data_IF_647777228192
#
_entry.id   IF_647777228192
#
_cell.length_a   1.000
_cell.length_b   1.000
_cell.length_c   1.000
_cell.angle_alpha   90.00
_cell.angle_beta   90.00
_cell.angle_gamma   90.00
#
_symmetry.space_group_name_H-M   'P 1'
#
loop_
_entity.id
_entity.type
_entity.pdbx_description
1 polymer ?
#
# COMPACT_ATOMS: atom_id res chain seq x y z
N UNK A 1 -9.24 25.20 -14.59
CA UNK A 1 -10.19 24.83 -13.56
C UNK A 1 -11.70 25.07 -13.76
N UNK A 2 -12.28 24.40 -14.19
CA UNK A 2 -13.72 24.98 -14.49
C UNK A 2 -14.52 25.15 -13.02
N UNK A 3 -15.65 26.01 -13.04
CA UNK A 3 -16.97 26.11 -11.83
C UNK A 3 -17.00 24.92 -11.31
N UNK A 4 -17.05 23.99 -12.05
CA UNK A 4 -17.66 22.40 -11.50
C UNK A 4 -16.40 21.70 -10.22
N UNK A 5 -15.39 22.04 -11.03
CA UNK A 5 -13.96 21.73 -9.90
C UNK A 5 -14.47 22.37 -8.24
N UNK A 6 -15.06 23.91 -8.52
CA UNK A 6 -14.97 24.55 -7.23
C UNK A 6 -15.93 24.72 -6.27
N UNK A 7 -17.12 24.01 -7.01
CA UNK A 7 -18.59 23.50 -6.37
C UNK A 7 -18.18 21.81 -6.01
N UNK A 8 -17.51 21.42 -6.38
CA UNK A 8 -16.86 19.89 -5.88
C UNK A 8 -16.10 19.90 -4.28
N UNK A 9 -15.40 21.07 -4.52
CA UNK A 9 -14.25 21.14 -3.57
C UNK A 9 -15.41 21.95 -2.00
N UNK A 10 -16.14 22.57 -2.12
CA UNK A 10 -16.85 23.26 -1.22
C UNK A 10 -17.84 22.51 -0.96
N UNK A 11 -18.54 21.53 -1.59
CA UNK A 11 -19.44 20.47 -1.04
C UNK A 11 -18.94 18.96 -0.27
N UNK A 12 -17.48 19.31 -0.25
CA UNK A 12 -17.11 17.33 0.29
C UNK A 12 -16.95 16.80 1.45
N UNK A 13 -17.66 17.89 2.34
CA UNK A 13 -17.88 17.41 3.74
C UNK A 13 -19.62 16.59 3.95
N UNK A 14 -20.16 17.34 2.68
CA UNK A 14 -21.66 17.18 2.37
C UNK A 14 -21.26 16.02 1.51
N UNK A 15 -21.05 15.63 0.52
CA UNK A 15 -20.39 14.41 -0.24
C UNK A 15 -20.17 13.30 0.54
N UNK A 16 -18.82 13.30 1.64
CA UNK A 16 -18.60 12.65 2.39
C UNK A 16 -19.70 11.93 3.49
N UNK A 17 -20.69 12.65 3.82
CA UNK A 17 -21.99 12.36 4.60
C UNK A 17 -22.81 11.74 3.80
N UNK A 18 -23.33 12.15 2.64
CA UNK A 18 -24.06 11.71 1.93
C UNK A 18 -23.28 9.76 1.46
N UNK A 19 -22.03 9.89 1.18
CA UNK A 19 -21.20 8.10 0.86
C UNK A 19 -21.66 7.28 2.32
N UNK A 20 -21.34 8.11 3.79
CA UNK A 20 -21.25 6.94 4.88
C UNK A 20 -23.12 6.75 5.08
N UNK A 21 -23.72 7.29 4.76
CA UNK A 21 -25.50 7.51 5.16
C UNK A 21 -25.95 6.46 3.73
N UNK A 22 -25.11 6.22 2.58
CA UNK A 22 -25.44 5.49 1.31
C UNK A 22 -24.69 4.04 2.20
N UNK A 23 -23.73 3.88 2.61
CA UNK A 23 -22.61 2.71 2.62
C UNK A 23 -23.55 1.96 3.80
N UNK A 24 -23.72 3.04 4.87
CA UNK A 24 -24.63 2.49 6.02
C UNK A 24 -25.88 1.79 5.72
N UNK A 25 -26.91 2.69 4.99
CA UNK A 25 -27.90 1.70 4.66
C UNK A 25 -27.75 0.62 3.55
N UNK A 26 -27.46 0.77 2.30
CA UNK A 26 -26.79 0.15 1.66
C UNK A 26 -25.78 -1.23 2.16
N UNK A 27 -25.23 -1.52 3.14
CA UNK A 27 -24.21 -2.36 3.45
C UNK A 27 -24.13 -3.31 2.38
N UNK A 28 -25.28 -4.14 2.62
CA UNK A 28 -25.33 -5.34 1.44
C UNK A 28 -25.49 -5.31 0.10
N UNK A 29 -25.39 -4.35 -0.61
CA UNK A 29 -25.50 -3.55 -1.81
C UNK A 29 -23.94 -3.25 -2.33
N UNK A 30 -23.46 -2.24 -1.74
CA UNK A 30 -22.39 -1.41 -1.73
C UNK A 30 -21.07 -2.05 -1.01
N UNK A 31 -20.13 -2.70 -1.98
CA UNK A 31 -18.66 -2.75 -1.56
C UNK A 31 -17.99 -2.34 -0.82
N UNK A 32 -17.41 -2.39 0.49
CA UNK A 32 -16.38 -1.39 1.52
C UNK A 32 -15.27 -0.52 0.20
N UNK A 33 -14.86 -1.85 -0.58
CA UNK A 33 -13.93 -0.95 -1.62
C UNK A 33 -14.74 0.37 -2.81
N UNK A 34 -15.97 0.27 -2.56
CA UNK A 34 -16.32 2.31 -2.87
C UNK A 34 -15.35 3.50 -2.16
N UNK A 35 -15.46 2.98 -0.68
CA UNK A 35 -14.83 3.87 -0.19
C UNK A 35 -13.44 4.15 -0.73
N UNK A 36 -12.71 3.04 -0.99
CA UNK A 36 -11.23 3.58 -2.09
C UNK A 36 -11.73 4.38 -3.39
N UNK A 37 -12.71 4.07 -3.97
CA UNK A 37 -12.62 4.65 -5.08
C UNK A 37 -12.55 6.15 -4.91
N UNK A 38 -14.01 6.70 -3.51
CA UNK A 38 -14.09 8.18 -3.43
C UNK A 38 -13.02 8.49 -3.12
N UNK A 39 -11.89 7.45 -2.40
CA UNK A 39 -10.73 8.20 -1.56
C UNK A 39 -9.75 8.38 -3.00
N UNK A 40 -9.92 7.53 -3.82
CA UNK A 40 -9.28 8.18 -4.43
C UNK A 40 -8.97 9.05 -5.56
N UNK A 41 -10.38 9.43 -5.75
CA UNK A 41 -11.52 10.44 -6.68
C UNK A 41 -10.78 11.74 -5.92
N UNK A 42 -11.07 12.05 -4.66
CA UNK A 42 -10.59 13.02 -3.53
C UNK A 42 -8.94 13.41 -3.54
N UNK A 43 -8.33 12.58 -3.31
CA UNK A 43 -6.88 12.41 -3.68
C UNK A 43 -6.76 13.21 -4.99
N UNK A 44 -7.11 12.88 -6.10
CA UNK A 44 -6.81 12.91 -7.62
C UNK A 44 -7.83 14.25 -7.65
N UNK A 45 -8.16 14.80 -7.07
CA UNK A 45 -9.11 16.24 -6.77
C UNK A 45 -8.66 17.45 -6.01
N UNK A 46 -7.23 16.92 -5.33
CA UNK A 46 -7.08 17.89 -4.61
C UNK A 46 -7.72 18.34 -3.07
N UNK A 47 -8.29 16.71 -2.60
CA UNK A 47 -9.48 17.74 -1.52
C UNK A 47 -8.11 17.66 -0.33
N UNK A 48 -8.66 18.82 0.40
CA UNK A 48 -7.58 18.67 1.77
C UNK A 48 -7.62 17.84 2.53
N UNK A 49 -6.65 17.93 3.47
CA UNK A 49 -5.73 16.50 4.34
C UNK A 49 -6.84 15.99 5.21
N UNK A 50 -7.42 17.60 5.66
CA UNK A 50 -8.36 16.81 6.91
C UNK A 50 -9.71 15.96 6.69
N UNK A 51 -10.35 16.41 4.80
CA UNK A 51 -11.35 15.52 4.57
C UNK A 51 -11.28 14.42 4.23
N UNK A 52 -9.96 14.05 3.23
CA UNK A 52 -9.31 12.70 3.40
C UNK A 52 -8.94 11.95 4.66
N UNK A 53 -8.72 12.19 5.68
CA UNK A 53 -8.99 11.66 7.21
C UNK A 53 -9.96 11.67 7.83
N UNK A 54 -11.12 12.65 7.34
CA UNK A 54 -12.10 11.97 8.60
C UNK A 54 -13.30 11.18 7.20
N UNK A 55 -12.75 10.91 5.81
CA UNK A 55 -13.26 9.84 5.31
C UNK A 55 -12.70 8.58 5.87
N UNK A 56 -11.68 8.43 5.96
CA UNK A 56 -10.64 7.27 6.69
C UNK A 56 -11.23 6.55 7.85
N UNK A 57 -10.93 8.00 8.91
CA UNK A 57 -11.95 7.88 9.88
C UNK A 57 -12.99 7.24 9.96
N UNK A 58 -14.15 7.80 9.32
CA UNK A 58 -15.51 6.97 9.17
C UNK A 58 -15.91 5.79 8.60
N UNK A 59 -14.46 5.79 7.41
CA UNK A 59 -14.61 4.12 6.71
C UNK A 59 -14.19 2.99 7.94
N UNK A 60 -13.31 3.14 9.02
CA UNK A 60 -12.61 2.09 9.51
C UNK A 60 -13.86 2.40 10.65
N UNK A 61 -14.76 3.13 10.84
CA UNK A 61 -15.71 2.64 12.07
C UNK A 61 -16.75 1.86 11.76
N UNK A 62 -17.23 2.49 10.26
CA UNK A 62 -17.99 1.16 9.52
C UNK A 62 -17.53 -0.35 9.47
N UNK A 63 -16.34 -0.50 9.30
CA UNK A 63 -15.40 -1.34 9.20
C UNK A 63 -15.57 -1.99 10.64
N UNK A 64 -15.57 -1.72 11.52
CA UNK A 64 -15.50 -1.90 12.87
C UNK A 64 -16.81 -2.41 13.38
N UNK A 65 -18.02 -2.35 12.70
CA UNK A 65 -19.30 -2.24 13.04
C UNK A 65 -19.48 -3.92 11.66
N UNK A 66 -18.97 -3.63 10.83
CA UNK A 66 -19.21 -4.86 9.66
C UNK A 66 -18.08 -6.06 10.13
N UNK A 67 -18.50 -6.89 10.37
CA UNK A 67 -17.85 -8.26 10.97
C UNK A 67 -17.62 -9.44 9.51
N UNK A 68 -18.16 -8.97 8.43
CA UNK A 68 -18.12 -9.90 7.36
C UNK A 68 -16.78 -10.00 6.98
N UNK A 69 -16.36 -11.29 6.43
CA UNK A 69 -15.45 -11.63 5.67
C UNK A 69 -15.16 -10.80 4.01
N UNK A 70 -14.51 -9.76 4.26
CA UNK A 70 -14.04 -9.24 3.11
C UNK A 70 -12.96 -10.04 2.05
N UNK A 71 -13.23 -10.36 1.11
CA UNK A 71 -13.22 -10.69 -0.30
C UNK A 71 -12.05 -9.97 -0.69
N UNK A 72 -10.76 -10.00 -2.06
CA UNK A 72 -9.74 -9.05 -2.21
C UNK A 72 -10.68 -8.34 -2.74
N UNK A 73 -11.42 -8.18 -3.30
CA UNK A 73 -12.15 -7.08 -4.44
C UNK A 73 -13.08 -6.07 -3.78
N UNK A 74 -13.84 -6.40 -2.77
CA UNK A 74 -14.48 -5.35 -1.43
C UNK A 74 -13.95 -5.09 0.00
N UNK A 75 -12.79 -5.31 0.03
CA UNK A 75 -11.91 -4.63 1.30
C UNK A 75 -11.72 -2.99 0.94
N UNK A 76 -11.76 -2.11 1.69
CA UNK A 76 -11.16 -0.82 2.01
C UNK A 76 -9.82 -0.70 1.78
N UNK A 77 -9.18 0.46 0.91
CA UNK A 77 -7.60 0.07 0.46
C UNK A 77 -7.19 1.66 0.33
N UNK A 78 -6.95 2.36 1.85
CA UNK A 78 -6.55 3.55 2.42
C UNK A 78 -5.17 3.57 1.87
N UNK A 79 -3.44 3.32 1.51
CA UNK A 79 -2.31 3.63 1.24
C UNK A 79 -2.57 3.29 -0.20
N UNK A 80 -3.32 2.33 -0.89
CA UNK A 80 -3.30 2.89 -1.73
C UNK A 80 -4.12 4.28 -2.80
N UNK A 81 -5.01 4.41 -2.04
CA UNK A 81 -5.73 5.58 -2.51
C UNK A 81 -4.97 7.05 -1.87
N UNK A 82 -4.17 7.30 -0.87
CA UNK A 82 -2.92 8.00 -0.61
C UNK A 82 -1.64 7.56 -1.42
N UNK A 83 -0.97 6.72 -2.33
CA UNK A 83 -0.29 6.83 -2.80
C UNK A 83 -0.49 7.79 -4.19
N UNK A 84 -1.42 8.08 -4.85
CA UNK A 84 -1.55 8.72 -5.46
C UNK A 84 -1.55 10.36 -5.17
N UNK A 85 -1.84 11.00 -4.12
CA UNK A 85 -1.67 11.90 -3.96
C UNK A 85 -0.33 12.92 -3.63
N UNK A 86 -0.40 14.06 -4.05
CA UNK A 86 0.44 14.52 -4.73
C UNK A 86 1.11 15.74 -3.63
N UNK A 87 2.05 15.79 -3.46
CA UNK A 87 3.50 15.58 -4.20
C UNK A 87 3.52 14.11 -4.46
N UNK A 88 3.81 13.43 -5.62
CA UNK A 88 3.51 12.24 -5.69
C UNK A 88 4.24 11.22 -5.20
N UNK A 89 3.97 10.73 -3.97
CA UNK A 89 4.87 9.77 -2.58
C UNK A 89 5.98 9.33 -3.19
N UNK A 90 6.68 8.83 -4.36
CA UNK A 90 7.77 8.46 -4.86
C UNK A 90 7.91 9.11 -6.02
N UNK A 91 8.47 10.45 -5.86
CA UNK A 91 9.30 11.60 -6.47
C UNK A 91 10.62 11.21 -6.25
N UNK A 92 11.28 9.69 -6.74
CA UNK A 92 12.67 9.43 -6.04
C UNK A 92 13.11 10.31 -7.70
N UNK A 93 14.06 11.69 -7.17
CA UNK A 93 14.88 11.92 -8.50
C UNK A 93 15.81 11.35 -7.93
N UNK A 94 16.54 11.01 -8.94
CA UNK A 94 17.54 9.87 -9.00
C UNK A 94 18.74 11.11 -9.17
N UNK A 95 19.73 10.52 -8.00
CA UNK A 95 20.54 12.02 -7.29
C UNK A 95 21.38 12.52 -8.41
N UNK A 96 21.65 12.23 -9.70
CA UNK A 96 21.83 12.80 -10.97
C UNK A 96 20.89 14.00 -11.22
N UNK A 97 19.54 13.62 -11.35
CA UNK A 97 18.51 14.56 -11.47
C UNK A 97 18.05 15.67 -10.86
N UNK A 98 18.45 15.87 -9.28
CA UNK A 98 18.64 16.49 -8.62
C UNK A 98 19.41 17.33 -8.67
N UNK A 99 20.53 16.71 -8.81
CA UNK A 99 22.10 17.92 -9.15
C UNK A 99 21.77 18.95 -10.93
N UNK A 100 21.43 18.00 -11.49
CA UNK A 100 21.17 18.77 -12.65
C UNK A 100 19.82 19.98 -12.28
N UNK A 101 18.71 20.01 -11.39
CA UNK A 101 17.99 20.83 -10.84
C UNK A 101 18.32 21.99 -10.29
N UNK A 102 19.22 21.02 -9.41
CA UNK A 102 20.11 22.37 -8.45
C UNK A 102 20.90 23.06 -9.45
N UNK A 103 21.77 22.77 -10.47
CA UNK A 103 22.68 23.50 -11.05
C UNK A 103 21.26 24.45 -12.32
N UNK A 104 19.86 23.85 -12.12
CA UNK A 104 19.35 25.08 -13.44
C UNK A 104 18.54 26.12 -12.78
N UNK A 105 18.37 26.03 -11.25
CA UNK A 105 18.06 27.09 -10.42
C UNK A 105 19.06 28.28 -10.24
N UNK A 106 20.73 27.23 -9.65
CA UNK A 106 21.61 28.40 -9.71
C UNK A 106 22.06 29.36 -11.07
N UNK A 107 21.47 28.72 -12.32
CA UNK A 107 21.86 29.37 -13.21
C UNK A 107 21.08 30.57 -13.90
N UNK A 108 19.80 30.62 -13.04
CA UNK A 108 18.75 31.44 -13.53
C UNK A 108 19.00 32.96 -12.61
N UNK A 109 19.68 32.81 -10.92
CA UNK A 109 20.31 33.42 -10.37
C UNK A 109 21.18 34.59 -10.32
N UNK A 110 21.87 34.96 -11.63
CA UNK A 110 22.69 35.84 -11.33
C UNK A 110 22.21 37.68 -11.29
N UNK A 111 22.16 37.74 -9.63
CA UNK A 111 22.73 38.95 -9.19
C UNK A 111 21.58 39.26 -7.83
N UNK A 112 22.95 39.54 -6.65
CA UNK A 112 22.86 40.31 -5.43
C UNK A 112 22.19 39.52 -4.86
N UNK A 113 23.30 38.42 -3.65
CA UNK A 113 23.11 38.76 -2.46
C UNK A 113 22.36 39.35 -1.41
N UNK A 114 22.08 38.15 -0.13
CA UNK A 114 22.55 38.29 1.38
C UNK A 114 22.48 36.94 1.67
N UNK A 115 23.20 36.82 2.70
CA UNK A 115 23.42 34.95 3.42
C UNK A 115 21.99 35.39 4.17
N UNK A 116 20.80 35.03 3.74
CA UNK A 116 20.19 33.90 4.41
C UNK A 116 19.86 32.51 4.88
N UNK A 117 20.52 32.12 5.78
CA UNK A 117 20.48 31.02 6.42
C UNK A 117 18.61 30.52 6.03
N UNK A 118 18.06 29.87 4.44
CA UNK A 118 16.89 29.28 4.30
C UNK A 118 17.36 28.03 4.69
N UNK A 119 17.16 27.73 6.14
CA UNK A 119 16.61 26.39 6.12
C UNK A 119 15.09 26.24 5.13
N UNK A 120 15.35 24.80 4.07
CA UNK A 120 14.84 24.69 3.87
C UNK A 120 13.88 23.50 4.61
N UNK A 121 13.03 24.11 5.56
CA UNK A 121 12.23 23.11 5.88
C UNK A 121 10.94 23.16 4.78
N UNK A 122 11.46 21.79 3.92
CA UNK A 122 10.44 21.70 3.28
C UNK A 122 9.54 21.16 3.88
N UNK A 123 7.87 21.74 3.98
CA UNK A 123 7.21 21.16 4.45
C UNK A 123 6.49 19.84 4.29
N UNK A 124 7.01 18.91 4.37
CA UNK A 124 6.72 17.23 4.02
C UNK A 124 5.35 16.83 4.48
N UNK A 125 4.36 17.76 3.46
CA UNK A 125 2.97 17.36 4.06
C UNK A 125 2.36 16.55 3.32
N UNK A 126 3.21 15.76 2.57
CA UNK A 126 3.08 14.24 2.39
C UNK A 126 3.25 13.46 3.65
N UNK A 127 4.68 13.39 4.10
CA UNK A 127 4.52 12.73 5.18
C UNK A 127 4.14 12.75 6.21
N UNK A 128 3.52 14.18 6.78
CA UNK A 128 2.61 14.86 7.44
C UNK A 128 1.30 13.73 7.51
N UNK A 129 0.45 13.54 6.02
CA UNK A 129 -0.48 13.14 5.78
C UNK A 129 -0.42 11.61 5.96
N UNK A 130 0.59 10.89 6.07
CA UNK A 130 1.06 9.50 5.70
C UNK A 130 0.75 9.47 7.71
N UNK A 131 1.65 10.34 8.04
CA UNK A 131 2.02 10.10 9.66
C UNK A 131 0.14 10.34 10.17
N UNK A 132 -0.29 11.06 9.68
CA UNK A 132 -1.77 11.33 10.49
C UNK A 132 -2.55 10.25 10.30
N UNK A 133 -2.98 9.51 8.87
CA UNK A 133 -3.12 8.65 7.94
C UNK A 133 -2.73 7.15 8.56
N UNK A 134 -1.34 6.85 9.15
CA UNK A 134 -1.41 5.88 9.81
C UNK A 134 -1.73 5.16 11.39
N UNK A 135 -2.38 6.56 11.89
CA UNK A 135 -2.52 6.30 13.11
C UNK A 135 -4.29 5.83 12.79
N UNK A 136 -4.84 6.09 11.53
CA UNK A 136 -6.04 5.43 11.56
C UNK A 136 -6.10 4.18 10.57
N UNK A 137 -5.06 3.30 9.58
CA UNK A 137 -4.48 2.25 8.81
C UNK A 137 -3.49 1.78 9.40
N UNK A 138 -3.53 0.56 9.78
CA UNK A 138 -2.39 -0.06 10.01
C UNK A 138 -1.48 -0.09 9.04
N UNK A 139 -1.86 -0.55 7.50
CA UNK A 139 -1.26 -0.28 6.45
C UNK A 139 -0.55 0.77 6.22
N UNK A 140 -0.94 2.07 6.04
CA UNK A 140 -0.15 3.14 5.68
C UNK A 140 0.73 3.25 6.90
N UNK A 141 0.22 3.23 8.07
CA UNK A 141 1.03 2.75 9.25
C UNK A 141 2.62 2.08 9.34
N UNK A 142 2.44 1.16 8.49
CA UNK A 142 3.43 0.21 7.91
C UNK A 142 4.41 0.71 7.03
N UNK A 143 3.41 1.37 6.33
CA UNK A 143 4.27 1.50 5.05
C UNK A 143 5.64 2.99 5.40
N UNK A 144 4.56 4.11 6.16
CA UNK A 144 5.21 5.04 6.85
C UNK A 144 6.58 4.81 7.61
N UNK A 145 6.49 3.69 8.27
CA UNK A 145 7.65 3.02 9.05
C UNK A 145 8.98 2.52 8.08
N UNK A 146 8.28 1.55 7.87
CA UNK A 146 9.10 1.33 6.01
C UNK A 146 9.88 2.05 5.47
N UNK A 147 9.48 3.53 5.02
CA UNK A 147 9.94 4.31 4.47
C UNK A 147 11.17 5.29 5.52
N UNK A 148 10.39 5.49 6.94
CA UNK A 148 11.70 5.89 8.08
C UNK A 148 13.00 5.20 7.71
N UNK A 149 12.67 3.78 7.79
CA UNK A 149 13.87 3.08 8.06
C UNK A 149 14.58 2.63 6.76
N UNK A 150 14.37 2.73 5.42
CA UNK A 150 14.99 3.31 4.16
C UNK A 150 15.97 4.45 4.75
N UNK A 151 15.58 5.14 5.94
CA UNK A 151 16.09 6.53 6.30
C UNK A 151 17.11 6.61 7.40
N UNK A 152 16.54 5.41 8.13
CA UNK A 152 17.30 5.31 9.35
C UNK A 152 17.10 4.16 10.36
N UNK A 153 18.04 3.09 10.84
CA UNK A 153 18.38 2.33 11.22
C UNK A 153 16.99 1.44 12.71
N UNK A 154 16.48 3.10 13.09
CA UNK A 154 16.09 2.62 14.78
C UNK A 154 14.43 2.24 14.27
N UNK A 155 13.63 2.10 13.53
CA UNK A 155 12.10 1.78 13.80
C UNK A 155 11.81 -0.03 14.04
N UNK A 156 11.17 -0.38 14.82
CA UNK A 156 10.84 -1.80 15.10
C UNK A 156 9.94 -1.99 14.52
N UNK A 157 10.04 -2.27 13.16
CA UNK A 157 8.70 -2.91 12.27
C UNK A 157 8.32 -4.51 12.26
N UNK A 158 9.35 -4.94 13.11
CA UNK A 158 9.15 -6.12 13.35
C UNK A 158 8.16 -6.51 14.83
N UNK A 159 8.18 -5.75 15.50
CA UNK A 159 7.80 -5.57 16.70
C UNK A 159 6.29 -4.96 16.52
N UNK A 160 6.19 -3.69 15.59
CA UNK A 160 5.04 -3.63 15.22
C UNK A 160 3.86 -4.24 14.45
N UNK A 161 4.20 -5.58 13.68
CA UNK A 161 3.56 -6.39 13.00
C UNK A 161 3.15 -7.74 13.85
N UNK A 162 4.23 -7.83 15.35
CA UNK A 162 3.58 -8.92 15.92
C UNK A 162 2.52 -7.86 16.96
N UNK A 163 2.63 -6.82 17.10
CA UNK A 163 1.86 -6.28 17.68
C UNK A 163 0.49 -6.01 17.26
N UNK A 164 0.35 -5.78 16.09
CA UNK A 164 -0.93 -5.54 14.99
C UNK A 164 -1.31 -7.07 14.81
N UNK A 165 -0.94 -7.77 14.27
CA UNK A 165 -1.18 -9.46 14.53
C UNK A 165 -1.42 -9.80 15.45
N UNK A 166 -1.11 -9.80 17.00
CA UNK A 166 -1.41 -10.73 17.94
C UNK A 166 -3.19 -10.14 17.84
N UNK A 167 -3.77 -9.09 17.35
CA UNK A 167 -5.15 -8.63 17.68
C UNK A 167 -6.01 -9.65 16.86
N UNK A 168 -5.66 -9.01 15.31
CA UNK A 168 -6.85 -9.65 14.19
C UNK A 168 -5.78 -9.80 12.82
N UNK A 169 -5.32 -11.25 12.85
CA UNK A 169 -4.63 -11.44 12.14
C UNK A 169 -4.99 -11.40 10.45
N UNK A 170 -6.39 -12.07 10.71
CA UNK A 170 -6.92 -12.13 9.32
C UNK A 170 -7.06 -10.67 8.57
N UNK A 171 -7.44 -9.91 9.27
CA UNK A 171 -8.30 -8.46 8.45
C UNK A 171 -6.73 -7.85 7.81
N UNK A 172 -5.88 -7.82 8.82
CA UNK A 172 -4.48 -7.18 8.95
C UNK A 172 -3.28 -7.36 7.78
N UNK A 173 -3.28 -8.66 7.55
CA UNK A 173 -2.28 -9.00 7.21
C UNK A 173 -2.07 -8.64 5.57
N UNK A 174 -3.05 -9.01 4.90
CA UNK A 174 -3.29 -8.52 3.61
C UNK A 174 -2.50 -7.02 3.49
N UNK A 175 -3.22 -6.10 4.10
CA UNK A 175 -2.92 -4.90 4.37
C UNK A 175 -1.65 -4.45 4.78
N UNK A 176 -0.97 -5.09 5.43
CA UNK A 176 0.85 -5.09 5.67
C UNK A 176 1.20 -5.95 4.77
N UNK A 177 1.39 -6.87 3.91
CA UNK A 177 1.73 -7.32 2.90
C UNK A 177 1.41 -6.29 1.57
N UNK A 178 0.81 -5.49 1.13
CA UNK A 178 0.52 -4.18 0.25
C UNK A 178 1.15 -3.47 1.02
N UNK A 179 1.60 -3.18 1.85
CA UNK A 179 2.73 -1.80 2.22
C UNK A 179 3.82 -2.24 1.95
N UNK A 180 4.41 -4.04 1.87
CA UNK A 180 5.43 -4.38 1.69
C UNK A 180 5.82 -3.92 0.41
N UNK A 181 4.59 -4.49 -0.52
CA UNK A 181 4.92 -4.83 -1.97
C UNK A 181 4.96 -3.61 -2.70
N UNK A 182 4.14 -2.47 -1.80
CA UNK A 182 4.28 -1.22 -2.50
C UNK A 182 6.17 -0.96 -2.82
N UNK A 183 6.57 -1.04 -1.96
CA UNK A 183 8.41 -1.04 -1.91
C UNK A 183 8.75 -1.55 -2.96
N UNK A 184 8.33 -2.66 -2.59
CA UNK A 184 9.14 -3.90 -3.37
C UNK A 184 8.93 -3.47 -5.32
N UNK A 185 8.10 -2.72 -5.54
CA UNK A 185 7.54 -2.09 -6.86
C UNK A 185 8.86 -1.65 -7.44
N UNK A 186 9.72 -1.15 -6.52
CA UNK A 186 10.72 -1.00 -7.03
C UNK A 186 12.16 -1.70 -7.30
N UNK A 187 12.06 -2.34 -6.06
CA UNK A 187 13.67 -3.44 -5.59
C UNK A 187 12.75 -4.32 -4.94
N UNK A 188 12.05 -5.62 -5.66
CA UNK A 188 12.02 -7.06 -4.68
C UNK A 188 13.04 -7.55 -3.91
N UNK A 189 14.38 -7.35 -4.24
CA UNK A 189 15.34 -8.38 -3.81
C UNK A 189 16.11 -7.51 -1.67
N UNK A 190 16.07 -5.93 -2.33
CA UNK A 190 16.81 -5.25 -1.64
C UNK A 190 15.62 -5.39 -0.60
N UNK A 191 14.07 -4.91 -0.45
CA UNK A 191 12.98 -5.14 0.54
C UNK A 191 13.23 -6.15 1.32
N UNK A 192 12.94 -7.19 0.59
CA UNK A 192 12.88 -8.68 0.88
C UNK A 192 14.47 -8.97 1.63
N UNK A 193 15.34 -8.56 1.50
CA UNK A 193 16.67 -8.63 2.00
C UNK A 193 16.74 -7.81 3.51
N UNK A 194 16.13 -6.57 3.13
CA UNK A 194 16.57 -5.74 4.34
C UNK A 194 15.48 -5.76 5.13
N UNK A 195 14.09 -6.11 5.31
CA UNK A 195 13.28 -6.45 6.02
C UNK A 195 13.00 -8.12 6.37
N UNK A 196 14.04 -8.64 6.15
CA UNK A 196 13.70 -10.18 5.96
C UNK A 196 12.69 -11.25 7.11
N UNK A 197 13.24 -10.56 8.52
CA UNK A 197 12.99 -11.11 9.70
C UNK A 197 11.18 -10.35 10.00
N UNK A 198 10.76 -9.23 9.44
CA UNK A 198 9.44 -8.80 9.63
C UNK A 198 8.69 -9.41 8.52
N UNK A 199 9.39 -9.57 7.17
CA UNK A 199 8.69 -10.70 5.76
C UNK A 199 8.83 -12.17 7.01
N UNK A 200 9.85 -12.50 7.28
CA UNK A 200 9.28 -14.20 7.61
C UNK A 200 8.10 -14.02 9.07
N UNK A 201 7.80 -13.15 9.79
CA UNK A 201 7.34 -12.77 10.62
C UNK A 201 5.76 -12.81 10.08
N UNK A 202 5.76 -12.11 9.10
CA UNK A 202 4.02 -11.87 8.48
C UNK A 202 3.88 -13.51 8.04
N UNK A 203 5.27 -13.99 6.86
CA UNK A 203 4.73 -14.94 6.35
C UNK A 203 4.49 -16.43 7.14
N UNK A 204 4.96 -16.28 8.59
CA UNK A 204 4.50 -17.58 9.73
C UNK A 204 3.25 -17.48 10.02
N UNK A 205 2.14 -16.26 9.76
CA UNK A 205 0.64 -16.12 10.27
C UNK A 205 -0.18 -16.81 9.43
N UNK A 206 0.38 -17.62 8.16
CA UNK A 206 -0.36 -18.88 7.42
C UNK A 206 -1.11 -17.69 6.56
N UNK A 207 -2.03 -18.27 5.84
CA UNK A 207 -2.85 -17.85 4.36
C UNK A 207 -2.30 -17.04 3.41
N UNK A 208 -1.06 -17.61 2.82
CA UNK A 208 -0.40 -16.82 1.45
C UNK A 208 -1.30 -17.07 0.62
N UNK A 209 -1.73 -17.70 -0.03
CA UNK A 209 -3.00 -17.86 -1.32
C UNK A 209 -3.79 -16.24 -1.40
N UNK A 210 -4.61 -16.02 -0.17
CA UNK A 210 -5.42 -15.49 -0.17
C UNK A 210 -4.98 -14.03 -0.04
N UNK A 211 -3.37 -13.86 1.03
CA UNK A 211 -2.53 -12.38 0.98
C UNK A 211 -2.38 -12.09 -0.41
N UNK A 212 -1.74 -13.17 -0.83
CA UNK A 212 -0.57 -12.66 -2.53
C UNK A 212 -1.67 -12.33 -3.65
N UNK A 213 -3.50 -12.80 -3.37
CA UNK A 213 -4.47 -12.93 -3.92
C UNK A 213 -5.08 -11.17 -3.76
N UNK A 214 -4.91 -10.57 -2.82
CA UNK A 214 -5.12 -9.26 -1.94
C UNK A 214 -3.64 -8.76 -2.69
N UNK A 215 -2.96 -8.68 -2.52
CA UNK A 215 -1.74 -8.17 -3.37
C UNK A 215 -2.03 -8.02 -5.02
N UNK A 216 -2.47 -9.33 -5.43
CA UNK A 216 -2.28 -8.67 -6.97
C UNK A 216 -3.81 -8.26 -7.43
N UNK A 217 -4.63 -8.04 -6.75
CA UNK A 217 -5.78 -6.84 -7.28
C UNK A 217 -4.95 -6.08 -6.57
N UNK A 218 -4.49 -5.39 -5.88
CA UNK A 218 -3.84 -4.12 -5.34
C UNK A 218 -2.62 -3.96 -6.55
N UNK A 219 -1.92 -4.87 -7.14
CA UNK A 219 -1.17 -4.30 -8.34
C UNK A 219 -1.95 -4.24 -9.74
N UNK A 220 -3.27 -5.05 -9.73
CA UNK A 220 -3.45 -4.55 -11.04
C UNK A 220 -4.43 -3.21 -11.15
N UNK A 221 -4.69 -2.59 -10.28
CA UNK A 221 -5.02 -1.32 -9.84
C UNK A 221 -3.50 -0.17 -9.82
N UNK A 222 -2.72 -0.65 -9.48
CA UNK A 222 -1.32 0.35 -9.43
C UNK A 222 -1.07 0.33 -11.14
N UNK A 223 -1.67 -0.43 -12.11
CA UNK A 223 -1.04 -0.41 -13.39
C UNK A 223 0.15 -1.17 -13.55
N UNK A 224 0.72 -1.82 -12.68
CA UNK A 224 2.04 -1.99 -12.72
C UNK A 224 2.26 -3.41 -13.25
N UNK A 225 3.68 -3.78 -13.74
CA UNK A 225 4.05 -4.79 -15.05
C UNK A 225 4.03 -6.36 -14.32
N UNK A 226 3.32 -7.26 -14.89
CA UNK A 226 3.06 -8.43 -13.77
C UNK A 226 4.13 -9.27 -13.66
N UNK A 227 5.35 -9.11 -14.28
CA UNK A 227 6.67 -9.57 -14.11
C UNK A 227 7.23 -9.43 -12.51
N UNK A 228 6.88 -8.20 -12.08
CA UNK A 228 7.18 -7.79 -10.52
C UNK A 228 6.29 -8.21 -9.74
N UNK A 229 5.36 -8.79 -9.96
CA UNK A 229 4.42 -9.69 -9.19
C UNK A 229 4.84 -10.92 -9.04
N UNK A 230 5.07 -10.99 -10.03
CA UNK A 230 6.05 -12.75 -10.17
C UNK A 230 7.16 -13.34 -9.27
N UNK A 231 7.94 -11.70 -9.58
CA UNK A 231 9.06 -11.87 -8.40
C UNK A 231 8.98 -11.96 -7.37
N UNK A 232 8.21 -11.07 -6.73
CA UNK A 232 7.18 -10.81 -5.11
C UNK A 232 6.98 -12.27 -4.90
N UNK A 233 6.04 -12.90 -5.40
CA UNK A 233 5.65 -14.32 -5.28
C UNK A 233 6.32 -15.39 -4.86
N UNK A 234 7.39 -15.17 -6.25
CA UNK A 234 8.68 -16.19 -6.11
C UNK A 234 9.40 -16.11 -4.35
N UNK A 235 9.62 -15.06 -4.10
CA UNK A 235 10.40 -14.14 -3.08
C UNK A 235 9.61 -14.88 -1.61
N UNK A 236 8.37 -14.64 -1.47
CA UNK A 236 7.72 -14.72 -0.54
C UNK A 236 7.10 -16.36 -0.73
N UNK A 237 7.23 -17.20 -1.35
CA UNK A 237 7.19 -18.49 -1.08
C UNK A 237 8.38 -18.88 -0.85
N UNK A 238 9.71 -18.94 -1.37
CA UNK A 238 10.50 -19.00 -1.43
C UNK A 238 11.11 -18.72 0.66
N UNK A 239 10.94 -17.78 0.53
CA UNK A 239 11.02 -17.49 2.37
C UNK A 239 9.91 -18.20 3.24
N UNK A 240 9.15 -18.87 2.71
CA UNK A 240 8.03 -19.93 3.17
C UNK A 240 8.39 -20.96 3.30
N UNK A 241 8.71 -21.66 2.26
CA UNK A 241 9.29 -22.76 1.94
C UNK A 241 10.74 -22.83 3.19
N UNK A 242 11.40 -22.12 3.36
CA UNK A 242 12.68 -21.92 3.93
C UNK A 242 12.28 -21.45 6.04
N UNK A 243 11.30 -21.41 6.23
CA UNK A 243 10.61 -21.84 7.53
C UNK A 243 10.12 -22.97 7.64
N UNK A 244 9.10 -23.45 6.97
CA UNK A 244 8.56 -24.72 7.00
C UNK A 244 9.85 -25.65 7.13
N UNK A 245 11.26 -25.45 6.41
CA UNK A 245 12.24 -26.57 6.09
C UNK A 245 12.84 -26.44 7.98
N UNK A 246 12.87 -25.33 8.56
CA UNK A 246 13.56 -25.47 9.84
C UNK A 246 12.65 -25.55 10.87
N UNK A 247 11.01 -25.73 10.75
CA UNK A 247 10.25 -26.46 11.07
C UNK A 247 10.07 -27.98 11.20
N UNK A 248 10.69 -28.73 11.79
CA UNK A 248 10.49 -30.34 12.08
C UNK A 248 8.69 -30.96 11.65
N UNK A 249 7.83 -29.57 11.88
CA UNK A 249 6.47 -30.28 11.79
C UNK A 249 5.99 -30.36 10.17
N UNK A 250 5.64 -31.81 10.12
CA UNK A 250 4.84 -32.45 8.90
C UNK A 250 3.49 -31.93 8.55
N UNK A 251 4.01 -30.56 9.01
CA UNK A 251 2.19 -29.65 9.13
C UNK A 251 1.77 -28.92 7.13
N UNK A 252 1.38 -29.95 6.27
CA UNK A 252 0.19 -29.72 5.46
C UNK A 252 1.24 -28.49 5.03
N UNK A 253 2.02 -28.78 3.82
CA UNK A 253 2.37 -27.94 3.00
C UNK A 253 1.73 -28.37 1.77
N UNK A 254 0.26 -28.19 1.78
CA UNK A 254 -0.82 -27.69 0.90
C UNK A 254 0.03 -27.05 -0.61
N UNK A 255 -0.04 -27.34 -1.66
CA UNK A 255 0.31 -26.67 -2.49
C UNK A 255 0.06 -25.28 -3.14
N UNK A 256 0.09 -24.26 -1.75
CA UNK A 256 0.02 -23.27 -1.55
C UNK A 256 0.13 -21.76 -3.11
N UNK A 257 0.38 -22.40 -4.21
CA UNK A 257 1.20 -21.48 -5.67
C UNK A 257 0.17 -22.11 -6.36
N UNK A 258 -0.27 -23.72 -6.06
CA UNK A 258 -1.11 -24.11 -7.11
C UNK A 258 -2.39 -23.65 -6.33
N UNK A 259 -2.61 -23.18 -5.41
CA UNK A 259 -4.16 -22.49 -4.81
C UNK A 259 -3.80 -21.36 -5.35
N UNK A 260 -2.85 -20.24 -5.39
CA UNK A 260 -3.00 -19.12 -5.76
C UNK A 260 -3.56 -19.51 -6.95
N UNK A 261 -2.53 -19.87 -7.75
CA UNK A 261 -3.38 -20.23 -9.40
C UNK A 261 -4.34 -20.04 -9.55
N UNK A 262 -4.77 -20.94 -9.17
CA UNK A 262 -6.31 -21.32 -9.38
C UNK A 262 -7.37 -20.08 -8.84
N UNK A 263 -7.53 -19.41 -7.60
CA UNK A 263 -7.81 -18.60 -7.26
C UNK A 263 -7.50 -17.44 -8.44
N UNK A 264 -6.36 -17.08 -8.71
CA UNK A 264 -6.33 -16.05 -9.99
C UNK A 264 -6.96 -16.81 -11.32
N UNK A 265 -6.74 -17.74 -11.42
CA UNK A 265 -7.94 -18.20 -12.73
C UNK A 265 -9.02 -17.90 -12.70
N UNK A 266 -10.05 -18.46 -11.34
CA UNK A 266 -11.48 -18.99 -11.35
C UNK A 266 -11.69 -17.23 -11.36
N UNK A 267 -11.26 -16.32 -9.84
CA UNK A 267 -11.96 -15.22 -9.42
C UNK A 267 -11.57 -14.18 -10.49
N UNK A 268 -10.05 -14.12 -10.96
CA UNK A 268 -9.65 -12.94 -11.81
C UNK A 268 -9.28 -12.96 -13.40
N UNK A 269 -9.61 -14.14 -13.82
CA UNK A 269 -9.15 -14.69 -15.46
C UNK A 269 -7.93 -14.06 -15.96
N UNK A 270 -7.00 -14.46 -14.98
CA UNK A 270 -5.41 -14.07 -15.43
C UNK A 270 -5.52 -15.26 -16.55
N UNK A 271 -4.65 -15.03 -17.26
CA UNK A 271 -4.08 -15.92 -18.66
C UNK A 271 -3.14 -17.04 -18.72
N UNK A 272 -3.50 -18.10 -18.87
CA UNK A 272 -2.94 -19.49 -18.88
C UNK A 272 -0.88 -18.91 -19.24
N UNK A 273 -1.00 -18.02 -20.09
CA UNK A 273 0.59 -17.84 -19.61
C UNK A 273 1.08 -16.92 -18.68
N UNK A 274 0.66 -16.01 -18.20
CA UNK A 274 0.66 -15.18 -16.77
C UNK A 274 0.87 -16.62 -15.95
N UNK A 275 -0.23 -17.47 -15.63
CA UNK A 275 -0.18 -18.37 -14.58
C UNK A 275 0.86 -19.40 -15.09
N UNK A 276 1.55 -19.75 -15.95
CA UNK A 276 2.41 -20.39 -16.01
C UNK A 276 3.75 -19.97 -15.71
N UNK A 277 3.92 -18.71 -16.38
CA UNK A 277 5.20 -17.70 -15.27
C UNK A 277 5.24 -17.73 -13.66
N UNK A 278 4.41 -17.98 -13.16
CA UNK A 278 4.76 -18.55 -11.72
C UNK A 278 5.12 -19.34 -11.09
N UNK A 279 4.92 -20.39 -12.25
CA UNK A 279 5.53 -21.82 -11.65
C UNK A 279 6.76 -21.80 -12.30
N UNK A 280 7.33 -21.79 -13.32
CA UNK A 280 8.62 -21.18 -14.25
C UNK A 280 9.76 -20.92 -13.38
N UNK A 281 10.73 -21.46 -13.15
CA UNK A 281 11.34 -20.69 -12.55
C UNK A 281 12.42 -20.25 -13.59
N UNK A 282 13.12 -19.03 -13.03
CA UNK A 282 13.36 -18.46 -13.99
C UNK A 282 15.27 -19.23 -13.40
N UNK A 283 15.44 -19.86 -14.84
CA UNK A 283 16.99 -20.78 -14.30
C UNK A 283 17.97 -19.55 -15.58
N UNK A 284 18.09 -18.39 -14.90
CA UNK A 284 19.12 -17.40 -15.36
C UNK A 284 20.11 -16.89 -13.83
#
# INVERSE_FOLDING_TARGET
>A
MTALDEDMVSAQPHYINCLIELMKGGSGVFPLSLFTDFLVLFVNHHVPQEALLSLIEKAHRLLAEHHEDMTATTRFRVLYALLRYRPALLTWVPEAEAEEAEEAEEAEEGEEGEEADHELEEDDEEGHLLLLAGKLDPGVRLFYLLKIRMDQEKAPVTQFITDICKKNPQHVLPTLFSAFYTFARFDVDYVCNSFKEAFRKLVGYGRLPQVLEDVYVQWLVLGMPWKSYVLFVRRVMATAASINANSNSNKDSGDKLGELKERLRSEHHVSEVHLRELVERNDK
#
